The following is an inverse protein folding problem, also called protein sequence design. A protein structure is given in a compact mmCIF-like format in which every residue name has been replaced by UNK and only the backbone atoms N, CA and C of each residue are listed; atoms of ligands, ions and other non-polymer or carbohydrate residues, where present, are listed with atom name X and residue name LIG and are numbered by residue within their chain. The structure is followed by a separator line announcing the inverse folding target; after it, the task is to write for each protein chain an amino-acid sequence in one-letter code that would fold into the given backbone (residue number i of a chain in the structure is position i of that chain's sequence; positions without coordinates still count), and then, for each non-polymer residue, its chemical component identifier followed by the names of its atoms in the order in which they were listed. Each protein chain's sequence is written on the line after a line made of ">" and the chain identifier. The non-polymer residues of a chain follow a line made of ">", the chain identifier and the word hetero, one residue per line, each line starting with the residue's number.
data_IF_525416615574
#
_entry.id   IF_525416615574
#
_cell.length_a   1.000
_cell.length_b   1.000
_cell.length_c   1.000
_cell.angle_alpha   90.00
_cell.angle_beta   90.00
_cell.angle_gamma   90.00
#
_symmetry.space_group_name_H-M   'P 1'
#
loop_
_entity.id
_entity.type
_entity.pdbx_description
1 polymer ?
#
# COMPACT_ATOMS: atom_id res chain seq x y z
N UNK A 1 19.22 -8.23 15.11
CA UNK A 1 18.24 -8.15 14.10
C UNK A 1 16.80 -7.88 14.69
N UNK A 2 16.81 -6.61 13.79
CA UNK A 2 15.10 -5.54 14.99
C UNK A 2 14.21 -5.98 14.53
N UNK A 3 13.41 -6.57 15.10
CA UNK A 3 11.56 -6.85 15.27
C UNK A 3 10.90 -5.83 13.68
N UNK A 4 10.83 -6.55 12.52
CA UNK A 4 10.09 -6.26 11.96
C UNK A 4 8.77 -5.83 12.38
N UNK A 5 8.64 -4.60 13.10
CA UNK A 5 6.65 -4.49 13.24
C UNK A 5 6.09 -5.20 12.47
N UNK A 6 4.85 -5.88 12.72
CA UNK A 6 4.34 -6.62 11.26
C UNK A 6 3.19 -5.78 11.04
N UNK A 7 3.71 -4.82 10.32
CA UNK A 7 2.89 -3.30 9.51
C UNK A 7 1.66 -4.18 8.88
N UNK A 8 0.34 -4.10 9.86
CA UNK A 8 -1.01 -4.66 9.10
C UNK A 8 -1.43 -4.24 7.79
N UNK A 9 -1.81 -5.26 6.54
CA UNK A 9 -1.85 -4.72 5.66
C UNK A 9 -2.85 -3.91 5.20
N UNK A 10 -2.37 -2.77 4.73
CA UNK A 10 -3.51 -1.53 4.22
C UNK A 10 -4.54 -2.09 3.00
N UNK A 11 -5.08 -3.31 2.63
CA UNK A 11 -5.61 -3.54 1.95
C UNK A 11 -6.11 -5.26 2.43
N UNK A 12 -7.42 -5.39 1.81
CA UNK A 12 -8.02 -6.47 2.34
C UNK A 12 -7.50 -7.62 1.11
N UNK A 13 -7.12 -8.56 1.63
CA UNK A 13 -6.08 -9.97 0.86
C UNK A 13 -6.99 -10.43 -0.34
N UNK A 14 -8.12 -10.19 -0.42
CA UNK A 14 -9.19 -11.00 -0.78
C UNK A 14 -9.38 -10.17 -1.93
N UNK A 15 -9.79 -8.98 -1.53
CA UNK A 15 -10.17 -8.02 -3.27
C UNK A 15 -9.03 -7.72 -3.71
N UNK A 16 -7.49 -7.83 -3.34
CA UNK A 16 -6.38 -7.91 -4.44
C UNK A 16 -6.12 -9.45 -5.63
N UNK A 17 -6.60 -10.53 -4.73
CA UNK A 17 -6.46 -11.80 -5.28
C UNK A 17 -7.93 -11.48 -6.39
N UNK A 18 -8.79 -11.29 -6.20
CA UNK A 18 -9.87 -11.02 -7.31
C UNK A 18 -9.35 -10.63 -8.29
N UNK A 19 -8.83 -9.22 -8.01
CA UNK A 19 -8.39 -8.25 -9.19
C UNK A 19 -7.51 -8.99 -9.97
N UNK A 20 -6.10 -9.79 -8.92
CA UNK A 20 -5.21 -10.74 -10.18
C UNK A 20 -5.90 -11.18 -10.86
N UNK A 21 -7.02 -12.16 -10.53
CA UNK A 21 -7.37 -13.33 -11.15
C UNK A 21 -8.34 -12.58 -12.21
N UNK A 22 -9.27 -11.39 -12.46
CA UNK A 22 -10.04 -10.99 -12.98
C UNK A 22 -8.91 -10.53 -14.34
N UNK A 23 -7.46 -10.71 -14.16
CA UNK A 23 -6.58 -10.81 -15.11
C UNK A 23 -5.93 -12.47 -15.83
N UNK A 24 -6.77 -13.08 -15.49
CA UNK A 24 -6.26 -14.91 -15.69
C UNK A 24 -4.58 -15.31 -15.04
N UNK A 25 -4.65 -14.38 -14.11
CA UNK A 25 -3.12 -14.68 -13.39
C UNK A 25 -3.38 -15.27 -12.06
N UNK A 26 -2.65 -16.22 -12.05
CA UNK A 26 -2.24 -16.43 -10.20
C UNK A 26 -2.04 -15.55 -9.17
N UNK A 27 -2.08 -15.60 -8.03
CA UNK A 27 -1.28 -14.70 -7.13
C UNK A 27 -0.80 -15.48 -6.04
N UNK A 28 0.27 -15.49 -6.01
CA UNK A 28 1.49 -15.92 -4.99
C UNK A 28 1.76 -15.57 -3.68
N UNK A 29 1.72 -16.15 -2.49
CA UNK A 29 1.45 -15.75 -1.19
C UNK A 29 2.60 -14.62 -0.83
N UNK A 30 3.51 -14.62 -1.20
CA UNK A 30 4.66 -13.10 -1.75
C UNK A 30 4.33 -12.12 -1.57
N UNK A 31 2.67 -12.06 -2.28
CA UNK A 31 2.21 -11.01 -2.78
C UNK A 31 0.97 -10.47 -1.77
N UNK A 32 0.72 -11.39 -0.81
CA UNK A 32 -0.70 -10.97 -0.09
C UNK A 32 0.22 -11.28 1.26
N UNK A 33 1.01 -12.16 1.76
CA UNK A 33 1.50 -12.28 3.10
C UNK A 33 2.88 -11.69 3.60
N UNK A 34 3.57 -11.25 1.90
CA UNK A 34 4.83 -10.38 1.94
C UNK A 34 4.50 -8.93 2.45
N UNK A 35 5.90 -8.32 2.58
CA UNK A 35 5.96 -6.63 3.00
C UNK A 35 5.75 -5.73 1.64
N UNK A 36 6.27 -6.45 0.49
CA UNK A 36 6.29 -5.50 -0.45
C UNK A 36 5.11 -4.83 -0.85
N UNK A 37 3.80 -5.20 -1.50
CA UNK A 37 2.67 -4.79 -1.66
C UNK A 37 2.17 -3.62 -0.46
N UNK A 38 2.68 -4.22 0.73
CA UNK A 38 2.18 -3.21 2.34
C UNK A 38 2.64 -2.19 2.12
N UNK A 39 4.76 -2.13 1.79
CA UNK A 39 5.45 -1.38 1.74
C UNK A 39 5.04 -0.28 0.71
N UNK A 40 5.11 -0.60 -0.83
CA UNK A 40 4.59 0.06 -1.74
C UNK A 40 3.09 1.02 -1.28
N UNK A 41 2.40 0.67 -0.66
CA UNK A 41 0.72 1.91 -0.51
C UNK A 41 1.57 2.54 0.48
N UNK A 42 2.13 2.09 1.31
CA UNK A 42 2.64 3.43 2.65
C UNK A 42 3.54 4.30 2.19
N UNK A 43 4.58 4.18 1.13
CA UNK A 43 5.29 4.83 0.41
C UNK A 43 4.67 6.07 -0.48
N UNK A 44 3.51 5.29 -1.03
CA UNK A 44 2.75 6.53 -1.64
C UNK A 44 1.70 7.36 -0.81
N UNK A 45 1.25 6.96 0.13
CA UNK A 45 0.83 7.50 1.09
C UNK A 45 1.53 8.60 1.91
N UNK A 46 2.65 8.03 2.37
CA UNK A 46 3.67 9.09 2.90
C UNK A 46 4.23 9.88 2.28
N UNK A 47 4.54 9.77 0.87
CA UNK A 47 4.78 10.97 -0.31
C UNK A 47 3.58 12.13 -0.74
N UNK A 48 2.55 11.70 -0.13
CA UNK A 48 1.14 12.06 -0.51
C UNK A 48 1.33 13.25 0.67
N UNK A 49 1.16 12.49 1.84
CA UNK A 49 1.18 13.30 3.21
C UNK A 49 2.39 14.29 3.28
N UNK A 50 3.48 14.24 2.93
CA UNK A 50 4.92 15.21 2.42
C UNK A 50 4.62 16.30 1.42
N UNK A 51 3.86 15.66 0.38
CA UNK A 51 3.19 16.48 -0.27
C UNK A 51 1.95 17.58 -0.02
N UNK A 52 0.60 16.98 0.87
CA UNK A 52 0.23 17.60 1.26
C UNK A 52 0.41 18.92 2.70
N UNK A 53 1.56 18.24 3.28
CA UNK A 53 2.41 19.07 4.68
C UNK A 53 2.88 20.25 3.69
N UNK A 54 4.06 19.68 2.65
CA UNK A 54 4.72 20.47 1.93
C UNK A 54 4.12 22.00 1.18
N UNK A 55 2.72 22.00 1.02
CA UNK A 55 1.87 22.88 0.29
C UNK A 55 1.09 23.19 1.30
N UNK A 56 1.58 23.38 2.84
CA UNK A 56 0.90 23.79 4.02
C UNK A 56 -0.64 23.20 4.28
N UNK A 57 -1.11 22.11 3.59
CA UNK A 57 -2.70 21.57 3.73
C UNK A 57 -2.55 20.43 4.84
N UNK A 58 -3.40 20.15 5.55
CA UNK A 58 -3.79 19.02 6.53
C UNK A 58 -4.69 17.83 5.95
N UNK A 59 -4.91 17.82 4.38
CA UNK A 59 -6.18 17.47 3.81
C UNK A 59 -4.86 16.94 2.43
N UNK A 60 -5.11 15.25 2.39
CA UNK A 60 -4.56 14.70 1.50
C UNK A 60 -5.59 14.98 0.39
N UNK A 61 -4.83 14.96 -1.07
CA UNK A 61 -6.15 15.64 -1.78
C UNK A 61 -5.05 14.51 -3.18
N UNK A 62 -6.41 14.12 -3.78
CA UNK A 62 -6.57 12.88 -5.36
C UNK A 62 -4.61 13.55 -5.99
N UNK A 63 -4.42 14.73 -5.60
CA UNK A 63 -3.14 15.55 -6.49
C UNK A 63 -1.73 15.02 -5.91
N UNK A 64 -2.15 14.61 -4.85
CA UNK A 64 -0.64 14.28 -3.56
C UNK A 64 -0.42 12.97 -3.97
N UNK A 65 -1.29 11.94 -4.18
CA UNK A 65 -1.08 10.50 -4.88
C UNK A 65 0.17 10.41 -5.86
#
# INVERSE_FOLDING_TARGET
>A
MAKKGNVEPLYVKSKVRERIKASNLNTSSGVLDGDTLNGLIIEILDRACERAQGNGRKTVKARDL
#
